data_IF_803211464230
#
_entry.id   IF_803211464230
#
_cell.length_a   1.000
_cell.length_b   1.000
_cell.length_c   1.000
_cell.angle_alpha   90.00
_cell.angle_beta   90.00
_cell.angle_gamma   90.00
#
_symmetry.space_group_name_H-M   'P 1'
#
loop_
_entity.id
_entity.type
_entity.pdbx_description
1 polymer ?
#
# COMPACT_ATOMS: atom_id res chain seq x y z
N UNK A 1 11.48 -10.66 1.73
CA UNK A 1 10.23 -11.79 1.15
C UNK A 1 9.66 -9.97 0.37
N UNK A 2 9.57 -10.09 -0.66
CA UNK A 2 8.69 -9.27 -1.58
C UNK A 2 8.29 -8.03 -0.83
N UNK A 3 8.41 -6.76 -1.24
CA UNK A 3 7.54 -5.68 -0.48
C UNK A 3 5.83 -5.95 -1.26
N UNK A 4 4.70 -5.82 -1.02
CA UNK A 4 3.43 -5.86 -1.55
C UNK A 4 2.56 -4.40 -1.19
N UNK A 5 1.81 -4.38 -2.46
CA UNK A 5 1.18 -3.22 -2.10
C UNK A 5 -0.12 -3.99 -2.63
N UNK A 6 -1.13 -3.54 -1.45
CA UNK A 6 -2.83 -3.81 -1.31
C UNK A 6 -3.65 -2.46 -2.05
N UNK A 7 -4.45 -2.79 -2.86
CA UNK A 7 -4.86 -1.33 -3.54
C UNK A 7 -6.48 -1.90 -4.54
N UNK A 8 -7.15 -1.15 -4.80
CA UNK A 8 -8.65 -1.50 -5.28
C UNK A 8 -8.38 -0.39 -6.81
N UNK A 9 -8.62 -0.87 -7.64
CA UNK A 9 -8.57 -0.41 -9.03
C UNK A 9 -9.17 1.00 -9.23
N UNK A 10 -10.70 1.22 -8.08
CA UNK A 10 -11.75 2.31 -8.54
C UNK A 10 -10.76 3.12 -7.27
N UNK A 11 -9.57 2.87 -6.57
CA UNK A 11 -9.44 3.96 -6.06
C UNK A 11 -8.13 5.21 -7.23
N UNK A 12 -8.49 6.16 -6.80
CA UNK A 12 -7.95 7.62 -7.67
C UNK A 12 -6.82 7.55 -7.44
N UNK A 13 -6.02 6.72 -5.98
CA UNK A 13 -4.54 7.41 -5.86
C UNK A 13 -3.94 6.05 -6.60
N UNK A 14 -4.34 4.89 -6.74
CA UNK A 14 -3.94 3.84 -6.98
C UNK A 14 -2.99 3.66 -7.91
N UNK A 15 -3.35 4.50 -9.77
CA UNK A 15 -2.82 5.06 -10.85
C UNK A 15 -1.38 5.81 -10.48
N UNK A 16 -1.40 6.73 -10.08
CA UNK A 16 -0.47 7.64 -9.56
C UNK A 16 0.13 7.09 -8.61
N UNK A 17 0.15 5.96 -7.58
CA UNK A 17 1.22 5.49 -6.40
C UNK A 17 1.57 4.37 -7.40
N UNK A 18 1.34 3.51 -8.38
CA UNK A 18 1.75 2.90 -9.40
C UNK A 18 2.64 3.35 -10.16
N UNK A 19 2.28 4.25 -10.83
CA UNK A 19 3.52 5.36 -11.84
C UNK A 19 4.35 5.82 -11.12
N UNK A 20 4.22 5.96 -9.90
CA UNK A 20 5.62 6.73 -9.12
C UNK A 20 6.39 5.26 -8.77
N UNK A 21 5.74 4.23 -8.37
CA UNK A 21 6.94 2.70 -8.30
C UNK A 21 7.65 2.30 -9.82
N UNK A 22 6.64 2.12 -10.36
CA UNK A 22 7.32 2.46 -11.80
C UNK A 22 8.39 3.40 -12.05
N UNK A 23 8.85 4.55 -11.73
CA UNK A 23 9.22 5.54 -12.07
C UNK A 23 10.54 5.15 -11.22
N UNK A 24 10.51 4.48 -10.23
CA UNK A 24 11.41 4.03 -8.95
C UNK A 24 12.16 2.89 -9.12
N UNK A 25 11.72 1.92 -10.40
CA UNK A 25 11.97 0.73 -10.80
C UNK A 25 11.64 -0.13 -9.75
N UNK A 26 10.88 0.00 -8.51
CA UNK A 26 10.13 -0.74 -7.37
C UNK A 26 9.82 -2.12 -7.47
N UNK A 27 10.74 -3.24 -7.39
CA UNK A 27 9.96 -4.06 -7.55
C UNK A 27 8.89 -4.71 -6.51
N UNK A 28 7.62 -4.95 -6.67
CA UNK A 28 6.43 -4.98 -6.05
C UNK A 28 5.61 -6.28 -6.43
N UNK A 29 5.15 -6.95 -5.40
CA UNK A 29 4.13 -7.51 -5.31
C UNK A 29 2.86 -6.57 -5.44
N UNK A 30 1.63 -7.04 -6.74
CA UNK A 30 0.39 -6.27 -6.69
C UNK A 30 -0.70 -7.25 -6.24
N UNK A 31 -1.43 -6.53 -4.77
CA UNK A 31 -2.48 -7.45 -4.44
C UNK A 31 -3.90 -6.63 -4.65
N UNK A 32 -4.60 -7.08 -5.79
CA UNK A 32 -6.24 -6.38 -5.73
C UNK A 32 -7.03 -7.22 -4.72
N UNK A 33 -7.55 -6.32 -3.67
CA UNK A 33 -8.21 -6.75 -2.75
C UNK A 33 -9.78 -7.09 -3.29
N UNK A 34 -10.29 -6.05 -4.07
CA UNK A 34 -11.41 -6.02 -4.45
C UNK A 34 -11.60 -7.59 -5.25
N UNK A 35 -10.93 -8.73 -5.90
CA UNK A 35 -11.62 -9.66 -6.67
C UNK A 35 -10.19 -10.80 -6.04
N UNK A 36 -9.43 -10.23 -4.88
CA UNK A 36 -8.78 -11.48 -3.87
C UNK A 36 -9.25 -11.20 -2.66
N UNK A 37 -10.03 -12.10 -2.24
CA UNK A 37 -10.90 -12.20 -1.01
C UNK A 37 -9.87 -12.72 0.11
N UNK A 38 -8.26 -13.37 0.15
CA UNK A 38 -7.39 -13.39 0.39
C UNK A 38 -6.56 -12.66 0.89
N UNK A 39 -6.83 -11.69 -0.55
CA UNK A 39 -5.29 -10.28 -0.13
C UNK A 39 -6.87 -9.03 0.39
N UNK A 40 -7.90 -9.02 0.49
CA UNK A 40 -8.89 -8.50 1.38
C UNK A 40 -8.72 -9.03 2.69
N UNK A 41 -8.59 -10.00 3.02
CA UNK A 41 -8.53 -10.45 4.59
C UNK A 41 -7.24 -10.41 5.12
N UNK A 42 -6.34 -10.39 3.93
CA UNK A 42 -4.60 -9.84 4.52
C UNK A 42 -4.38 -8.29 5.32
N UNK A 43 -4.99 -7.60 4.43
CA UNK A 43 -5.14 -6.04 4.13
C UNK A 43 -6.31 -6.06 5.30
N UNK A 44 -7.08 -6.42 5.39
CA UNK A 44 -8.24 -6.09 7.23
C UNK A 44 -7.34 -6.34 8.32
N UNK A 45 -6.46 -7.22 8.40
CA UNK A 45 -5.86 -7.91 9.30
C UNK A 45 -4.57 -6.87 9.82
N UNK A 46 -3.83 -6.54 8.50
CA UNK A 46 -2.56 -5.54 8.20
C UNK A 46 -3.01 -3.89 8.62
N UNK A 47 -4.47 -3.60 8.54
CA UNK A 47 -5.19 -2.37 8.91
C UNK A 47 -5.69 -1.88 10.44
N UNK A 48 -5.89 -3.24 10.54
CA UNK A 48 -6.64 -2.85 11.89
C UNK A 48 -5.56 -3.48 13.02
N UNK A 49 -4.40 -3.37 12.62
CA UNK A 49 -3.38 -3.77 13.68
C UNK A 49 -2.12 -2.87 13.48
N UNK A 50 -2.01 -1.97 12.26
CA UNK A 50 -0.88 -1.34 12.22
C UNK A 50 -1.19 0.27 12.25
N UNK A 51 -0.22 1.01 12.88
CA UNK A 51 -0.44 2.54 13.63
C UNK A 51 -0.45 3.12 12.33
N UNK A 52 -0.02 2.95 11.03
CA UNK A 52 0.24 3.27 9.76
C UNK A 52 -0.96 3.92 9.59
N UNK A 53 -2.15 3.02 9.83
CA UNK A 53 -3.24 3.24 9.33
C UNK A 53 -4.31 3.69 10.76
N UNK A 54 -3.76 4.48 11.80
CA UNK A 54 -4.53 5.22 12.78
C UNK A 54 -5.19 6.53 11.83
N UNK A 55 -4.48 7.56 11.59
CA UNK A 55 -4.85 8.46 10.95
C UNK A 55 -5.72 8.59 9.83
N UNK A 56 -5.84 7.13 8.94
CA UNK A 56 -7.12 6.80 7.99
C UNK A 56 -7.99 6.48 8.54
N UNK A 57 -7.58 5.84 9.46
CA UNK A 57 -9.04 5.08 10.12
C UNK A 57 -9.55 6.33 11.40
N UNK A 58 -8.98 7.21 11.56
CA UNK A 58 -9.54 7.73 12.57
C UNK A 58 -10.37 9.34 11.64
N UNK A 59 -10.11 9.18 10.06
CA UNK A 59 -10.41 10.24 8.96
C UNK A 59 -11.73 9.35 8.06
N UNK A 60 -11.86 7.98 8.61
CA UNK A 60 -12.67 7.33 7.60
C UNK A 60 -12.49 6.95 6.10
N UNK A 61 -11.45 7.09 6.21
CA UNK A 61 -10.26 6.19 5.25
C UNK A 61 -10.04 5.04 5.22
N UNK A 62 -9.60 4.58 3.78
CA UNK A 62 -9.42 2.93 3.69
C UNK A 62 -7.90 2.92 3.98
N UNK A 63 -7.15 4.21 3.91
CA UNK A 63 -5.67 3.33 3.59
C UNK A 63 -5.01 2.71 2.33
N UNK A 64 -5.51 3.18 1.54
CA UNK A 64 -4.89 2.65 0.23
C UNK A 64 -4.48 3.51 -0.69
N UNK A 65 -3.52 3.23 -1.61
CA UNK A 65 -2.61 2.06 -1.92
C UNK A 65 -2.09 2.18 -0.70
N UNK A 66 -1.60 0.63 -0.02
CA UNK A 66 -0.72 0.49 0.68
C UNK A 66 0.03 -0.15 0.71
N UNK A 67 1.67 0.45 0.79
CA UNK A 67 3.07 -0.54 0.19
C UNK A 67 3.29 -1.02 1.90
N UNK A 68 3.60 -1.96 1.88
CA UNK A 68 4.22 -2.82 3.37
C UNK A 68 5.88 -3.66 2.65
N UNK A 69 6.29 -2.76 3.47
CA UNK A 69 7.99 -3.08 2.97
C UNK A 69 8.52 -4.38 3.77
N UNK A 70 9.87 -4.79 3.38
CA UNK A 70 9.96 -6.51 3.89
C UNK A 70 10.39 -6.47 5.17
N UNK A 71 10.59 -4.96 5.92
CA UNK A 71 10.88 -4.73 7.35
C UNK A 71 9.70 -4.85 8.02
N UNK A 72 8.32 -4.80 7.28
CA UNK A 72 6.84 -4.28 8.20
C UNK A 72 6.53 -3.04 8.20
N UNK A 73 7.19 -2.30 7.24
CA UNK A 73 6.87 -1.12 7.69
C UNK A 73 5.95 -0.57 6.52
N UNK A 74 5.11 0.32 6.74
CA UNK A 74 3.47 0.83 5.93
C UNK A 74 3.81 1.76 5.24
N UNK A 75 3.74 2.43 4.24
CA UNK A 75 3.94 3.05 3.41
C UNK A 75 2.33 3.64 2.27
N UNK A 76 2.01 4.76 3.22
CA UNK A 76 0.26 4.61 2.16
C UNK A 76 0.65 6.15 1.71
N UNK A 77 1.52 6.89 1.54
CA UNK A 77 1.54 8.26 0.80
C UNK A 77 2.84 7.99 -0.33
N UNK A 78 2.56 8.50 -1.49
CA UNK A 78 3.42 8.23 -2.69
C UNK A 78 4.25 8.53 -2.83
N UNK A 79 4.48 9.96 -1.92
CA UNK A 79 5.27 11.34 -2.15
C UNK A 79 6.80 10.79 -1.06
N UNK A 80 6.66 9.56 -0.57
CA UNK A 80 7.65 9.11 0.65
C UNK A 80 8.69 7.86 -0.04
N UNK A 81 7.43 7.58 -0.98
CA UNK A 81 8.06 6.03 -1.98
C UNK A 81 9.76 6.60 -2.60
N UNK A 82 9.93 8.10 -3.10
CA UNK A 82 11.21 8.31 -3.42
C UNK A 82 12.60 8.47 -2.47
N UNK A 83 11.75 8.65 -1.09
CA UNK A 83 12.81 8.27 0.29
C UNK A 83 13.78 7.07 0.55
N UNK A 84 12.14 5.85 -0.41
CA UNK A 84 12.64 4.44 0.24
C UNK A 84 13.66 3.91 -0.54
N UNK A 85 13.16 3.96 -2.69
CA UNK A 85 13.49 3.67 -2.91
C UNK A 85 14.69 4.33 -3.72
N UNK A 86 14.62 5.70 -3.16
CA UNK A 86 16.35 6.48 -4.07
C UNK A 86 17.31 6.41 -2.87
N UNK A 87 17.43 5.69 -2.24
CA UNK A 87 18.84 5.13 -1.70
C UNK A 87 19.43 4.40 -1.80
#
# INVERSE_FOLDING_TARGET
MKPVVYYAPWCPDTEPFFTELARLNADVEKVNMVDNSAGLKAFLKLRDTHSAFDDAKKNGYIGIPALVLENGDVVLDKEQLTTIFTK
#
